data_IF_204409134085
#
_entry.id   IF_204409134085
#
_cell.length_a   1.000
_cell.length_b   1.000
_cell.length_c   1.000
_cell.angle_alpha   90.00
_cell.angle_beta   90.00
_cell.angle_gamma   90.00
#
_symmetry.space_group_name_H-M   'P 1'
#
loop_
_entity.id
_entity.type
_entity.pdbx_description
1 polymer ?
#
# COMPACT_ATOMS: atom_id res chain seq x y z
N UNK A 1 -8.31 -23.47 -2.45
CA UNK A 1 -6.86 -24.18 -2.34
C UNK A 1 -6.52 -23.99 -3.85
N UNK A 2 -5.52 -23.38 -4.50
CA UNK A 2 -5.03 -23.05 -5.36
C UNK A 2 -3.92 -23.53 -5.32
N UNK A 3 -3.55 -24.33 -5.98
CA UNK A 3 -2.34 -25.13 -5.74
C UNK A 3 -1.03 -24.20 -6.93
N UNK A 4 0.04 -23.84 -6.05
CA UNK A 4 1.32 -23.18 -6.23
C UNK A 4 1.99 -24.06 -7.45
N UNK A 5 2.53 -24.24 -9.05
CA UNK A 5 3.37 -25.26 -9.65
C UNK A 5 4.01 -25.90 -8.84
N UNK A 6 3.92 -27.22 -8.90
CA UNK A 6 4.84 -28.08 -8.15
C UNK A 6 6.62 -27.47 -8.55
N UNK A 7 7.04 -28.16 -7.15
CA UNK A 7 8.92 -27.80 -7.46
C UNK A 7 9.24 -29.07 -7.85
N UNK A 8 9.50 -29.17 -8.73
CA UNK A 8 11.11 -29.72 -9.43
C UNK A 8 11.71 -29.85 -8.40
N UNK A 9 12.17 -30.81 -7.70
CA UNK A 9 13.97 -31.59 -7.26
C UNK A 9 14.64 -30.23 -7.10
N UNK A 10 15.18 -30.44 -5.46
CA UNK A 10 16.27 -30.03 -4.89
C UNK A 10 17.33 -29.41 -5.46
N UNK A 11 17.74 -28.64 -6.14
CA UNK A 11 18.61 -28.04 -6.63
C UNK A 11 18.87 -26.49 -5.47
N UNK A 12 20.43 -26.32 -5.72
CA UNK A 12 20.76 -24.95 -5.04
C UNK A 12 20.55 -24.01 -6.38
N UNK A 13 20.12 -22.68 -6.21
CA UNK A 13 19.48 -22.15 -7.63
C UNK A 13 20.75 -21.28 -7.69
N UNK A 14 21.38 -21.44 -9.01
CA UNK A 14 22.59 -21.05 -8.95
C UNK A 14 22.27 -19.65 -10.00
N UNK A 15 21.62 -18.42 -9.72
CA UNK A 15 21.32 -17.37 -9.84
C UNK A 15 20.69 -17.01 -10.74
N UNK A 16 19.47 -17.54 -11.56
CA UNK A 16 18.61 -17.40 -12.56
C UNK A 16 17.64 -17.50 -11.98
N UNK A 17 16.89 -17.30 -10.53
CA UNK A 17 16.41 -17.97 -10.17
C UNK A 17 14.97 -17.43 -10.30
N UNK A 18 13.77 -17.43 -9.47
CA UNK A 18 11.99 -17.63 -9.72
C UNK A 18 11.98 -15.99 -10.17
N UNK A 19 12.72 -14.74 -10.36
CA UNK A 19 12.84 -13.57 -10.76
C UNK A 19 11.98 -12.93 -9.98
N UNK A 20 12.03 -13.09 -8.46
CA UNK A 20 11.46 -12.68 -6.66
C UNK A 20 13.03 -12.61 -6.08
N UNK A 21 12.83 -10.97 -5.41
CA UNK A 21 13.83 -10.47 -4.78
C UNK A 21 13.97 -11.95 -3.86
N UNK A 22 12.91 -12.08 -3.18
CA UNK A 22 12.91 -12.78 -1.74
C UNK A 22 11.49 -13.63 -2.10
N UNK A 23 11.36 -14.69 -2.97
CA UNK A 23 10.52 -15.73 -3.37
C UNK A 23 10.08 -16.87 -1.78
N UNK A 24 8.65 -16.92 -1.36
CA UNK A 24 8.40 -17.78 0.09
C UNK A 24 7.65 -18.77 -0.68
N UNK A 25 8.60 -19.77 -0.62
CA UNK A 25 7.89 -21.70 -0.59
C UNK A 25 6.35 -21.11 0.23
N UNK A 26 6.01 -22.57 -0.30
CA UNK A 26 4.55 -22.89 0.83
C UNK A 26 4.68 -23.56 2.02
N UNK A 27 5.59 -24.01 1.89
CA UNK A 27 6.06 -25.17 2.76
C UNK A 27 7.22 -24.13 4.15
N UNK A 28 7.65 -22.71 3.51
CA UNK A 28 8.41 -22.07 4.31
C UNK A 28 7.57 -21.67 5.58
N UNK A 29 7.98 -21.58 6.65
CA UNK A 29 7.54 -21.28 7.69
C UNK A 29 6.90 -19.54 7.88
N UNK A 30 7.46 -18.55 7.23
CA UNK A 30 7.03 -17.56 6.88
C UNK A 30 5.66 -17.84 6.42
N UNK A 31 5.70 -18.52 4.95
CA UNK A 31 4.20 -18.41 4.38
C UNK A 31 3.30 -18.24 5.11
N UNK A 32 2.75 -19.05 6.54
CA UNK A 32 2.11 -19.24 7.26
C UNK A 32 1.55 -17.71 7.62
N UNK A 33 3.04 -16.87 8.09
CA UNK A 33 2.27 -15.12 9.15
C UNK A 33 1.87 -13.99 7.70
N UNK A 34 2.16 -14.32 6.12
CA UNK A 34 2.19 -13.37 5.32
C UNK A 34 0.72 -13.41 4.39
N UNK A 35 -0.27 -13.51 5.42
CA UNK A 35 -1.69 -13.40 5.28
C UNK A 35 -2.43 -12.34 6.05
N UNK A 36 -4.05 -11.98 5.89
CA UNK A 36 -4.99 -11.64 6.14
C UNK A 36 -5.45 -12.28 7.55
N UNK A 37 -5.41 -14.02 6.74
CA UNK A 37 -6.15 -14.85 7.84
C UNK A 37 -4.98 -15.24 9.19
N UNK A 38 -3.87 -14.98 9.04
CA UNK A 38 -2.88 -15.21 10.05
C UNK A 38 -2.96 -13.47 10.93
N UNK A 39 -3.18 -12.56 10.60
CA UNK A 39 -3.89 -11.36 11.42
C UNK A 39 -5.32 -12.02 12.52
N UNK A 40 -5.97 -12.34 11.21
CA UNK A 40 -7.40 -12.65 12.11
C UNK A 40 -6.98 -13.78 13.31
N UNK A 41 -6.25 -14.87 12.95
CA UNK A 41 -6.06 -15.91 13.97
C UNK A 41 -5.62 -15.38 15.10
N UNK A 42 -4.08 -15.09 14.94
CA UNK A 42 -2.92 -14.71 15.74
C UNK A 42 -3.94 -13.41 16.63
N UNK A 43 -4.28 -12.20 16.27
CA UNK A 43 -5.34 -11.21 17.12
C UNK A 43 -6.50 -12.11 17.57
N UNK A 44 -7.04 -12.77 17.04
CA UNK A 44 -8.50 -13.74 18.12
C UNK A 44 -7.92 -14.31 19.67
N UNK A 45 -6.34 -14.93 19.26
CA UNK A 45 -6.21 -15.52 20.55
C UNK A 45 -5.52 -14.35 21.67
N UNK A 46 -4.66 -13.06 21.05
CA UNK A 46 -4.87 -12.38 21.86
C UNK A 46 -6.01 -11.42 22.71
N UNK A 47 -6.90 -11.27 21.37
CA UNK A 47 -7.92 -10.86 22.57
C UNK A 47 -8.67 -11.74 23.21
N UNK A 48 -8.78 -12.95 23.05
CA UNK A 48 -9.07 -14.10 24.23
C UNK A 48 -8.51 -13.94 25.36
N UNK A 49 -6.99 -13.58 25.19
CA UNK A 49 -5.90 -13.41 26.63
C UNK A 49 -6.44 -11.97 27.24
N UNK A 50 -7.12 -11.58 26.40
CA UNK A 50 -7.64 -10.26 26.83
C UNK A 50 -8.07 -10.50 27.89
N UNK A 51 -9.29 -11.30 27.12
CA UNK A 51 -11.02 -11.08 27.48
C UNK A 51 -10.65 -11.91 28.88
N UNK A 52 -9.95 -13.44 29.13
CA UNK A 52 -9.39 -13.77 30.12
C UNK A 52 -9.06 -13.03 31.39
N UNK A 53 -9.13 -12.06 31.48
CA UNK A 53 -8.41 -11.02 32.28
C UNK A 53 -6.69 -11.29 32.47
N UNK A 54 -6.06 -12.10 31.83
CA UNK A 54 -4.83 -12.35 32.33
C UNK A 54 -3.56 -10.98 31.22
N UNK A 55 -4.35 -9.67 30.92
CA UNK A 55 -3.08 -8.91 30.43
C UNK A 55 -3.39 -7.92 31.47
N UNK A 56 -2.01 -7.58 31.87
CA UNK A 56 -1.31 -6.93 32.92
C UNK A 56 -1.92 -5.26 32.11
N UNK A 57 -1.67 -5.18 31.11
CA UNK A 57 -1.52 -4.01 29.93
C UNK A 57 -3.15 -3.16 29.86
N UNK A 58 -4.32 -4.37 29.36
CA UNK A 58 -5.67 -4.28 28.63
C UNK A 58 -6.58 -5.02 29.87
N UNK A 59 -7.53 -4.04 30.25
CA UNK A 59 -9.05 -4.56 30.62
C UNK A 59 -10.07 -4.81 29.41
N UNK A 60 -10.57 -6.15 29.47
CA UNK A 60 -11.53 -6.09 28.04
C UNK A 60 -13.03 -5.55 28.74
N UNK A 61 -14.07 -5.01 28.03
CA UNK A 61 -15.73 -4.29 28.72
C UNK A 61 -16.26 -4.53 27.49
N UNK A 62 -16.76 -6.08 27.40
CA UNK A 62 -17.54 -6.62 26.48
C UNK A 62 -19.21 -5.83 26.88
N UNK A 63 -19.62 -5.21 27.89
CA UNK A 63 -20.61 -4.34 27.91
C UNK A 63 -20.63 -3.13 27.06
N UNK A 64 -19.38 -2.69 26.59
CA UNK A 64 -19.11 -1.46 25.74
C UNK A 64 -19.85 -1.67 24.19
N UNK A 65 -19.33 -3.12 24.17
CA UNK A 65 -19.90 -3.44 22.59
C UNK A 65 -20.54 -2.41 21.31
N UNK A 66 -21.75 -2.69 22.60
CA UNK A 66 -23.07 -2.05 21.79
C UNK A 66 -23.28 -1.25 21.50
N UNK A 67 -22.39 -0.41 22.77
CA UNK A 67 -22.72 1.39 22.28
C UNK A 67 -21.87 1.66 21.08
N UNK A 68 -20.63 1.06 21.35
CA UNK A 68 -19.72 1.42 20.33
C UNK A 68 -19.93 0.98 18.55
N UNK A 69 -20.55 -0.35 18.84
CA UNK A 69 -21.27 -0.31 17.44
C UNK A 69 -22.39 0.62 17.11
N UNK A 70 -23.21 0.91 18.01
CA UNK A 70 -24.64 2.04 17.50
C UNK A 70 -23.46 3.06 17.16
N UNK A 71 -22.59 3.57 17.65
CA UNK A 71 -21.71 4.56 18.13
C UNK A 71 -21.37 4.91 15.98
N UNK A 72 -20.50 3.83 15.75
CA UNK A 72 -20.55 3.43 14.16
C UNK A 72 -21.30 3.33 13.35
N UNK A 73 -22.00 2.59 13.53
CA UNK A 73 -23.44 2.92 12.45
C UNK A 73 -24.14 4.01 12.22
N UNK A 74 -23.91 4.65 13.14
CA UNK A 74 -24.99 6.41 12.99
C UNK A 74 -23.74 7.03 12.39
N UNK A 75 -22.49 7.07 12.78
CA UNK A 75 -21.64 7.92 12.49
C UNK A 75 -21.84 7.43 10.65
N UNK A 76 -21.62 6.16 10.64
CA UNK A 76 -21.49 5.39 9.07
C UNK A 76 -22.91 6.19 8.03
N UNK A 77 -24.05 5.69 8.80
CA UNK A 77 -25.64 6.69 8.30
C UNK A 77 -25.21 7.68 7.77
N UNK A 78 -24.93 8.55 9.11
CA UNK A 78 -24.92 10.29 8.68
C UNK A 78 -24.10 10.40 7.66
N UNK A 79 -23.13 9.53 7.74
CA UNK A 79 -21.85 10.41 6.87
C UNK A 79 -22.11 9.93 5.40
N UNK A 80 -22.74 8.53 5.15
CA UNK A 80 -22.95 7.71 3.79
C UNK A 80 -24.84 6.90 4.04
N UNK A 81 -25.54 8.05 3.45
CA UNK A 81 -27.15 7.94 4.07
C UNK A 81 -27.19 6.72 3.09
N UNK A 82 -26.76 6.78 1.70
CA UNK A 82 -27.14 5.34 0.86
C UNK A 82 -26.15 4.15 0.95
N UNK A 83 -25.47 4.08 1.96
CA UNK A 83 -24.95 3.30 2.62
C UNK A 83 -23.31 2.23 1.63
N UNK A 84 -23.54 3.79 0.03
CA UNK A 84 -22.20 3.32 -0.33
C UNK A 84 -20.72 3.90 0.27
N UNK A 85 -19.93 3.26 0.82
CA UNK A 85 -19.12 3.89 1.57
C UNK A 85 -17.78 3.31 0.56
N UNK A 86 -17.16 4.33 0.39
CA UNK A 86 -16.04 4.34 -0.26
C UNK A 86 -14.58 3.07 0.51
N UNK A 87 -13.91 2.53 -0.27
CA UNK A 87 -13.29 1.98 0.34
C UNK A 87 -12.03 2.54 1.12
N UNK A 88 -11.50 2.71 2.54
CA UNK A 88 -10.64 3.33 3.32
C UNK A 88 -9.34 3.16 2.27
N UNK A 89 -8.98 3.64 1.37
CA UNK A 89 -8.07 3.38 0.51
C UNK A 89 -7.40 5.50 0.49
N UNK A 90 -6.19 5.24 -0.16
CA UNK A 90 -5.18 6.38 -0.08
C UNK A 90 -6.14 7.59 -1.29
N UNK A 91 -6.64 7.06 -2.18
CA UNK A 91 -8.07 7.58 -2.67
C UNK A 91 -8.93 8.57 -2.39
N UNK A 92 -8.97 8.60 -1.46
CA UNK A 92 -9.96 8.97 -0.36
C UNK A 92 -9.12 10.49 0.24
N UNK A 93 -7.38 10.22 0.01
CA UNK A 93 -6.76 11.69 0.61
C UNK A 93 -6.55 12.39 -0.85
N UNK A 94 -6.13 11.65 -1.89
CA UNK A 94 -6.15 12.18 -3.46
C UNK A 94 -7.20 13.48 -3.54
N UNK A 95 -8.61 12.94 -2.69
CA UNK A 95 -9.49 13.76 -3.42
C UNK A 95 -10.41 14.75 -1.75
N UNK A 96 -9.30 15.07 -1.57
CA UNK A 96 -9.49 15.92 0.01
C UNK A 96 -9.46 17.47 -0.75
N UNK A 97 -10.60 18.18 -0.25
CA UNK A 97 -10.98 19.62 -0.61
C UNK A 97 -10.49 20.11 0.77
N UNK A 98 -10.13 19.72 2.15
CA UNK A 98 -9.42 19.82 2.92
C UNK A 98 -10.84 20.05 3.76
N UNK A 99 -11.03 20.41 5.06
CA UNK A 99 -11.47 20.10 6.28
C UNK A 99 -13.11 21.21 5.73
N UNK A 100 -14.28 20.22 5.80
CA UNK A 100 -15.51 20.50 5.54
C UNK A 100 -15.62 20.96 3.86
N UNK A 101 -14.80 20.98 2.86
CA UNK A 101 -15.22 21.19 1.49
C UNK A 101 -15.81 20.10 0.67
N UNK A 102 -15.79 20.34 -0.93
CA UNK A 102 -16.05 19.51 -1.38
C UNK A 102 -14.72 18.50 -1.76
N UNK A 103 -14.80 17.54 -2.13
CA UNK A 103 -13.96 16.61 -2.98
C UNK A 103 -14.01 16.98 -4.20
N UNK A 104 -11.88 16.96 -4.24
CA UNK A 104 -11.91 17.58 -5.99
C UNK A 104 -11.44 15.79 -6.65
N UNK A 105 -12.18 15.29 -7.16
CA UNK A 105 -11.32 14.36 -8.02
C UNK A 105 -10.23 14.51 -9.07
N UNK A 106 -9.36 14.87 -8.54
CA UNK A 106 -7.46 15.11 -8.98
C UNK A 106 -7.23 13.86 -10.24
N UNK A 107 -8.13 12.79 -10.22
CA UNK A 107 -7.41 11.51 -10.50
C UNK A 107 -8.43 11.64 -11.84
N UNK A 108 -9.25 12.11 -12.05
CA UNK A 108 -9.81 12.62 -13.30
C UNK A 108 -9.47 13.36 -14.10
N UNK A 109 -9.15 14.05 -13.01
CA UNK A 109 -8.84 15.69 -13.92
C UNK A 109 -7.35 14.91 -14.65
N UNK A 110 -6.78 14.30 -13.95
CA UNK A 110 -5.64 13.53 -14.50
C UNK A 110 -5.46 13.21 -15.73
N UNK A 111 -5.94 11.97 -15.54
CA UNK A 111 -6.84 10.96 -16.51
C UNK A 111 -7.55 12.20 -17.96
N UNK A 112 -8.34 12.78 -17.97
CA UNK A 112 -9.06 14.01 -18.84
C UNK A 112 -7.95 14.79 -19.82
N UNK A 113 -6.58 15.44 -18.55
CA UNK A 113 -5.82 16.01 -19.55
C UNK A 113 -4.41 15.16 -20.41
N UNK A 114 -4.67 14.18 -19.71
CA UNK A 114 -3.75 13.13 -20.26
C UNK A 114 -4.33 12.12 -21.60
N UNK A 115 -5.75 13.00 -21.75
CA UNK A 115 -6.17 12.03 -22.76
C UNK A 115 -6.83 10.74 -22.67
N UNK A 116 -6.64 9.65 -21.55
CA UNK A 116 -6.84 8.85 -21.17
C UNK A 116 -8.23 8.18 -20.24
N UNK A 117 -9.47 9.33 -20.57
CA UNK A 117 -11.05 8.89 -20.46
C UNK A 117 -11.76 7.53 -20.76
N UNK A 118 -10.80 7.40 -22.30
CA UNK A 118 -11.88 6.27 -22.96
C UNK A 118 -11.79 4.70 -22.21
N UNK A 119 -12.52 3.69 -22.65
CA UNK A 119 -12.76 2.00 -22.05
C UNK A 119 -11.25 1.77 -22.06
N UNK A 120 -10.88 1.96 -23.26
CA UNK A 120 -9.29 1.35 -24.31
C UNK A 120 -8.19 2.04 -23.61
N UNK A 121 -8.68 2.71 -22.11
CA UNK A 121 -7.26 2.87 -21.16
C UNK A 121 -7.43 2.63 -20.23
N UNK A 122 -8.03 1.62 -19.66
CA UNK A 122 -8.77 1.26 -18.03
C UNK A 122 -7.67 0.36 -18.18
N UNK A 123 -6.49 -0.03 -18.89
CA UNK A 123 -5.61 -1.15 -18.01
C UNK A 123 -4.57 0.23 -17.99
N UNK A 124 -4.22 0.45 -18.78
CA UNK A 124 -3.25 1.83 -18.52
C UNK A 124 -3.50 3.12 -17.13
N UNK A 125 -4.86 2.59 -17.52
CA UNK A 125 -4.68 3.45 -15.91
C UNK A 125 -4.62 2.92 -14.86
N UNK A 126 -4.97 2.00 -14.56
CA UNK A 126 -4.68 0.86 -13.97
C UNK A 126 -2.95 0.87 -13.20
N UNK A 127 -2.50 0.71 -14.31
CA UNK A 127 -0.85 0.70 -14.26
C UNK A 127 -0.04 1.99 -13.73
N UNK A 128 -0.91 2.75 -14.12
CA UNK A 128 -0.71 3.95 -13.71
C UNK A 128 -1.18 4.37 -12.23
N UNK A 129 -2.29 4.22 -11.57
CA UNK A 129 -2.93 4.17 -10.48
C UNK A 129 -2.18 3.23 -9.42
N UNK A 130 -1.43 2.02 -10.01
CA UNK A 130 -0.18 1.55 -8.80
C UNK A 130 0.80 2.29 -8.70
N UNK A 131 1.80 2.84 -10.08
CA UNK A 131 2.20 3.82 -10.23
C UNK A 131 2.30 4.89 -8.88
N UNK A 132 0.94 5.72 -8.83
CA UNK A 132 0.93 7.13 -8.18
C UNK A 132 0.74 6.46 -6.60
N UNK A 133 -0.47 4.99 -6.09
CA UNK A 133 -0.44 4.81 -5.07
C UNK A 133 0.34 4.19 -4.27
N UNK A 134 1.20 3.37 -4.85
CA UNK A 134 2.27 2.74 -3.89
C UNK A 134 3.59 3.72 -3.28
N UNK A 135 3.63 4.65 -4.27
CA UNK A 135 5.06 5.44 -3.40
C UNK A 135 4.12 6.08 -2.48
N UNK A 136 3.14 6.54 -3.38
CA UNK A 136 2.33 7.92 -2.09
C UNK A 136 1.87 7.56 -0.78
N UNK A 137 1.60 5.52 -0.58
CA UNK A 137 1.74 5.33 1.12
C UNK A 137 2.93 5.19 1.41
N UNK A 138 4.11 4.98 0.91
CA UNK A 138 5.36 4.78 1.81
C UNK A 138 5.74 6.09 1.65
N UNK A 139 5.34 7.47 1.19
CA UNK A 139 5.56 8.66 1.78
C UNK A 139 4.62 9.18 2.71
N UNK A 140 3.26 8.34 2.75
CA UNK A 140 2.46 8.54 3.85
C UNK A 140 2.88 8.33 5.53
N UNK A 141 4.02 8.68 5.98
CA UNK A 141 4.59 8.64 7.35
C UNK A 141 4.05 9.84 8.42
N UNK A 142 4.28 10.12 9.65
CA UNK A 142 3.65 11.11 9.79
C UNK A 142 4.38 12.54 9.77
N UNK A 143 3.10 13.71 9.45
CA UNK A 143 4.13 14.80 9.14
C UNK A 143 4.82 15.83 9.97
N UNK A 144 3.97 15.49 11.64
CA UNK A 144 4.05 16.05 12.24
C UNK A 144 3.23 17.35 12.61
N UNK A 145 3.40 18.19 13.76
CA UNK A 145 1.74 18.96 13.95
C UNK A 145 2.14 20.15 13.05
N UNK A 146 3.53 20.83 12.60
CA UNK A 146 3.55 21.09 11.80
C UNK A 146 3.16 22.33 10.56
N UNK A 147 3.52 20.98 9.61
CA UNK A 147 3.95 20.72 8.40
C UNK A 147 2.70 20.71 7.53
N UNK A 148 2.24 22.04 6.71
CA UNK A 148 1.28 22.00 6.08
C UNK A 148 1.60 21.95 4.46
N UNK A 149 0.61 21.66 3.63
CA UNK A 149 0.99 21.64 1.98
C UNK A 149 -0.20 22.60 1.37
N UNK A 150 0.06 23.95 0.51
CA UNK A 150 -0.41 24.59 -0.15
C UNK A 150 -0.70 23.97 -1.41
N UNK A 151 -2.29 23.35 -1.90
CA UNK A 151 -2.14 22.53 -3.09
C UNK A 151 -2.77 24.27 -4.03
N UNK A 152 -2.17 24.17 -4.51
CA UNK A 152 -2.26 24.55 -5.52
C UNK A 152 -3.90 24.62 -6.76
N UNK A 153 -4.39 23.48 -6.84
CA UNK A 153 -5.16 23.26 -7.32
C UNK A 153 -6.57 24.04 -7.25
N UNK A 154 -6.84 24.43 -5.39
CA UNK A 154 -7.93 24.22 -5.05
C UNK A 154 -7.59 25.86 -3.59
N UNK A 155 -6.08 26.45 -3.76
CA UNK A 155 -5.53 26.95 -3.00
C UNK A 155 -5.84 26.97 -1.74
N UNK A 156 -5.57 25.48 -1.16
CA UNK A 156 -6.22 25.19 0.48
C UNK A 156 -4.78 24.49 0.98
N UNK A 157 -5.22 25.23 2.15
CA UNK A 157 -3.96 24.51 2.75
C UNK A 157 -4.45 23.10 3.78
N UNK A 158 -3.51 22.06 3.52
CA UNK A 158 -3.96 20.68 3.52
C UNK A 158 -2.80 20.17 4.69
N UNK A 159 -3.04 19.49 5.66
CA UNK A 159 -2.08 18.61 6.67
C UNK A 159 -2.35 17.34 6.51
N UNK A 160 -1.19 16.90 7.50
CA UNK A 160 -1.37 15.10 7.85
C UNK A 160 -1.64 14.64 6.69
N UNK A 161 -2.17 13.60 6.97
CA UNK A 161 -2.19 11.97 5.50
C UNK A 161 -3.35 13.20 4.46
N UNK A 162 -3.90 13.77 4.44
CA UNK A 162 -4.81 14.48 3.43
C UNK A 162 -3.85 15.83 2.68
N UNK A 163 -2.86 16.81 3.22
CA UNK A 163 -1.91 17.44 2.60
C UNK A 163 -1.02 15.99 1.97
N UNK A 164 0.27 15.25 2.70
CA UNK A 164 0.79 14.37 2.09
C UNK A 164 0.37 13.43 0.96
N UNK A 165 -0.94 13.05 0.99
CA UNK A 165 -1.61 12.50 -0.14
C UNK A 165 -1.26 13.48 -1.35
N UNK A 166 -1.99 14.98 -1.21
CA UNK A 166 -1.93 16.05 -2.29
C UNK A 166 -0.12 16.19 -2.88
N UNK A 167 0.37 16.37 -1.62
CA UNK A 167 1.44 16.43 -2.17
C UNK A 167 2.39 15.56 -3.20
N UNK A 168 2.14 14.19 -2.77
CA UNK A 168 2.92 13.12 -3.76
C UNK A 168 2.37 12.53 -4.56
N UNK A 169 0.75 13.05 -5.20
CA UNK A 169 -0.12 13.07 -5.97
C UNK A 169 0.58 14.49 -7.06
N UNK A 170 0.77 15.52 -6.87
CA UNK A 170 1.22 16.64 -7.47
C UNK A 170 2.93 16.17 -7.89
N UNK A 171 3.65 15.69 -6.82
CA UNK A 171 4.85 15.20 -6.92
C UNK A 171 4.99 14.44 -8.82
N UNK A 172 3.83 13.00 -8.55
CA UNK A 172 3.90 12.29 -9.43
C UNK A 172 3.43 12.94 -10.67
N UNK A 173 2.45 13.73 -10.78
CA UNK A 173 1.74 13.67 -12.22
C UNK A 173 2.52 15.09 -12.92
N UNK A 174 3.73 15.56 -11.85
CA UNK A 174 4.60 16.06 -12.63
C UNK A 174 6.19 15.27 -13.04
N UNK A 175 5.97 13.88 -13.08
CA UNK A 175 6.73 13.64 -13.31
C UNK A 175 8.23 13.03 -12.31
N UNK A 176 8.12 13.37 -11.24
CA UNK A 176 8.71 12.87 -10.04
C UNK A 176 9.54 11.48 -9.76
N UNK A 177 9.40 10.61 -10.54
CA UNK A 177 9.01 9.14 -10.37
C UNK A 177 9.57 8.84 -11.53
N UNK A 178 8.71 9.45 -12.90
CA UNK A 178 9.39 8.78 -14.42
C UNK A 178 10.64 8.95 -14.66
N UNK A 179 11.60 8.01 -15.43
CA UNK A 179 13.03 8.21 -15.51
C UNK A 179 12.66 8.59 -17.54
N UNK A 180 11.31 8.71 -18.19
CA UNK A 180 11.31 9.14 -19.77
C UNK A 180 11.01 10.71 -19.20
N UNK A 181 11.36 11.39 -20.30
CA UNK A 181 10.99 12.45 -20.62
C UNK A 181 10.04 12.38 -21.86
N UNK A 182 8.62 12.50 -21.49
CA UNK A 182 7.36 12.61 -21.99
C UNK A 182 6.22 11.65 -21.49
N UNK A 183 6.64 10.71 -20.68
CA UNK A 183 5.93 9.99 -20.30
C UNK A 183 6.02 10.14 -18.19
N UNK A 184 4.98 10.89 -17.83
CA UNK A 184 5.70 11.57 -16.53
C UNK A 184 4.62 10.74 -15.56
N UNK A 185 3.65 9.50 -15.95
CA UNK A 185 2.31 8.80 -15.23
C UNK A 185 3.16 7.48 -14.73
N UNK A 186 4.44 7.78 -14.45
CA UNK A 186 5.21 6.23 -14.19
C UNK A 186 5.99 6.60 -12.89
N UNK A 187 6.18 5.28 -12.66
CA UNK A 187 7.29 5.26 -11.80
C UNK A 187 8.42 4.13 -11.77
N UNK A 188 9.21 4.36 -12.22
CA UNK A 188 10.20 4.00 -13.12
C UNK A 188 11.51 3.44 -11.96
N UNK A 189 12.16 2.24 -11.92
CA UNK A 189 12.64 1.70 -10.65
C UNK A 189 14.32 3.01 -10.32
N UNK A 190 14.50 2.95 -11.71
CA UNK A 190 15.91 3.48 -12.33
C UNK A 190 15.28 4.40 -11.44
N UNK A 191 14.71 5.56 -11.56
CA UNK A 191 14.74 7.21 -10.95
C UNK A 191 14.16 6.88 -9.50
N UNK A 192 13.24 5.90 -9.35
CA UNK A 192 13.41 5.70 -7.42
C UNK A 192 14.55 5.24 -6.74
N UNK A 193 15.66 4.74 -7.50
CA UNK A 193 16.90 4.54 -6.73
C UNK A 193 17.69 5.87 -6.68
N UNK A 194 16.91 6.78 -7.16
CA UNK A 194 18.07 8.27 -7.15
C UNK A 194 17.25 9.36 -6.44
N UNK A 195 16.09 9.01 -5.67
CA UNK A 195 15.24 9.81 -5.24
C UNK A 195 15.78 9.89 -4.01
N UNK A 196 16.22 11.80 -3.33
CA UNK A 196 16.46 11.84 -2.13
C UNK A 196 16.16 13.19 -1.54
N UNK A 197 16.15 13.58 -0.44
CA UNK A 197 15.50 13.87 0.33
C UNK A 197 15.37 15.85 -0.22
N UNK A 198 15.99 15.94 -0.92
CA UNK A 198 15.66 17.10 -1.61
C UNK A 198 14.42 17.43 -2.51
N UNK A 199 14.76 16.35 -3.43
CA UNK A 199 13.62 15.79 -4.42
C UNK A 199 11.90 16.09 -3.55
N UNK A 200 12.08 15.48 -2.36
CA UNK A 200 10.40 14.85 -1.54
C UNK A 200 10.62 16.80 -0.43
N UNK A 201 11.79 17.31 -0.12
CA UNK A 201 11.50 18.53 0.43
C UNK A 201 10.77 19.28 -0.38
N UNK A 202 11.50 19.37 -1.64
CA UNK A 202 10.93 20.55 -2.87
C UNK A 202 9.25 20.30 -2.85
N UNK A 203 9.28 18.71 -3.30
CA UNK A 203 7.95 18.36 -3.64
C UNK A 203 6.64 19.21 -2.63
N UNK A 204 6.92 18.50 -1.06
CA UNK A 204 6.54 18.98 0.10
C UNK A 204 6.44 20.06 0.74
N UNK A 205 7.09 20.94 -0.06
CA UNK A 205 7.14 22.33 0.12
C UNK A 205 8.02 22.44 1.86
N UNK A 206 8.83 22.16 1.81
CA UNK A 206 9.37 21.56 3.20
C UNK A 206 10.54 22.95 3.52
N UNK A 207 10.68 23.86 4.05
CA UNK A 207 11.09 24.87 4.69
C UNK A 207 11.42 25.24 6.24
N UNK A 208 12.40 25.91 6.61
CA UNK A 208 12.39 26.23 8.26
C UNK A 208 11.39 26.24 8.98
N UNK A 209 10.28 27.38 8.60
CA UNK A 209 9.05 27.88 8.89
C UNK A 209 8.14 26.66 8.56
N UNK A 210 7.68 25.57 8.01
CA UNK A 210 6.73 24.21 7.35
C UNK A 210 7.82 23.07 7.28
N UNK A 211 8.13 22.78 8.68
CA UNK A 211 9.06 21.63 8.65
C UNK A 211 8.57 19.79 8.72
N UNK A 212 9.05 18.93 7.92
CA UNK A 212 8.18 17.84 7.92
C UNK A 212 9.38 16.99 8.36
N UNK A 213 9.06 15.96 9.50
CA UNK A 213 9.34 15.35 9.98
C UNK A 213 10.10 14.02 8.72
N UNK A 214 11.22 13.85 9.41
CA UNK A 214 11.03 11.79 8.43
C UNK A 214 11.90 12.09 6.92
N UNK A 215 12.41 13.13 6.32
CA UNK A 215 12.87 13.25 4.88
C UNK A 215 13.32 12.44 4.66
N UNK A 216 14.48 12.14 5.27
CA UNK A 216 15.33 10.79 5.37
C UNK A 216 14.84 9.22 5.10
N UNK A 217 14.02 9.04 6.03
CA UNK A 217 13.62 8.04 5.95
C UNK A 217 12.38 7.31 4.94
N UNK A 218 11.75 8.66 4.52
CA UNK A 218 10.82 8.55 3.06
C UNK A 218 11.81 8.16 2.11
N UNK A 219 13.00 9.35 1.52
CA UNK A 219 13.94 9.09 0.64
C UNK A 219 14.43 7.24 0.29
N UNK A 220 14.46 7.17 1.50
CA UNK A 220 15.13 5.95 1.87
C UNK A 220 14.46 4.46 1.39
N UNK A 221 13.10 5.03 1.76
CA UNK A 221 12.40 4.25 1.15
C UNK A 221 11.68 3.59 -0.23
N UNK A 222 11.79 5.21 -0.82
CA UNK A 222 11.61 4.81 -2.50
C UNK A 222 13.13 4.60 -2.91
N UNK A 223 13.92 4.75 -2.61
CA UNK A 223 15.29 3.74 -3.31
C UNK A 223 15.22 2.61 -2.48
N UNK A 224 14.93 2.29 -1.70
CA UNK A 224 15.10 1.05 -1.14
C UNK A 224 13.63 -0.41 -2.27
N UNK A 225 12.22 0.93 -2.51
CA UNK A 225 11.14 0.31 -3.65
C UNK A 225 11.83 -0.01 -5.28
N UNK A 226 12.56 0.93 -5.30
CA UNK A 226 13.29 1.25 -6.27
C UNK A 226 14.54 -0.14 -6.96
N UNK A 227 15.34 -0.56 -5.54
CA UNK A 227 16.47 -1.62 -5.73
C UNK A 227 15.43 -2.99 -5.61
N UNK A 228 14.39 -3.15 -4.92
CA UNK A 228 13.16 -4.45 -4.86
C UNK A 228 12.67 -4.45 -6.06
N UNK A 229 12.05 -3.20 -6.82
CA UNK A 229 11.83 -3.73 -8.68
C UNK A 229 12.25 -4.31 -9.02
N UNK A 230 14.10 -3.69 -9.25
CA UNK A 230 14.95 -3.92 -10.13
C UNK A 230 15.38 -5.84 -9.68
N UNK A 231 15.11 -5.74 -8.61
CA UNK A 231 15.77 -7.78 -7.91
C UNK A 231 13.93 -7.91 -8.19
N UNK A 232 12.86 -7.90 -8.50
CA UNK A 232 11.88 -8.97 -8.73
C UNK A 232 11.18 -8.44 -10.23
N UNK A 233 11.99 -8.89 -11.46
CA UNK A 233 11.50 -9.27 -12.70
C UNK A 233 10.15 -9.44 -12.92
N UNK A 234 9.87 -10.37 -12.37
CA UNK A 234 8.82 -11.80 -12.54
C UNK A 234 7.37 -10.49 -12.10
N UNK A 235 7.74 -9.43 -11.10
CA UNK A 235 6.36 -8.76 -10.96
C UNK A 235 6.43 -7.56 -12.02
N UNK A 236 7.70 -6.84 -11.67
CA UNK A 236 7.95 -5.92 -12.26
C UNK A 236 8.19 -5.24 -13.67
N UNK A 237 8.68 -6.05 -14.20
CA UNK A 237 9.53 -6.30 -15.55
C UNK A 237 10.91 -5.97 -15.34
N UNK A 238 11.13 -6.21 -17.12
CA UNK A 238 12.51 -5.38 -17.35
C UNK A 238 12.37 -4.76 -18.54
N UNK A 239 12.37 -3.38 -18.43
CA UNK A 239 12.99 -2.76 -17.16
C UNK A 239 11.57 -2.49 -16.67
N UNK A 240 12.21 -2.52 -15.54
CA UNK A 240 11.39 -2.68 -13.90
C UNK A 240 10.38 -0.98 -14.06
N UNK A 241 9.06 -1.38 -14.09
CA UNK A 241 7.91 -0.62 -13.55
C UNK A 241 6.74 -0.47 -12.73
N UNK A 242 6.92 0.30 -11.80
CA UNK A 242 5.69 -0.42 -10.55
C UNK A 242 4.16 -0.70 -11.25
N UNK A 243 4.38 0.42 -12.10
CA UNK A 243 2.20 -0.29 -12.57
C UNK A 243 2.76 -1.52 -13.51
N UNK A 244 3.58 -2.39 -13.87
CA UNK A 244 3.50 -4.10 -14.24
C UNK A 244 3.25 -4.88 -13.20
N UNK A 245 3.30 -4.55 -12.00
CA UNK A 245 2.19 -5.56 -11.18
C UNK A 245 0.91 -5.73 -11.35
N UNK A 246 -0.08 -4.76 -12.03
CA UNK A 246 -0.73 -4.58 -12.50
C UNK A 246 -1.03 -6.13 -13.86
N UNK A 247 -0.19 -6.09 -14.32
CA UNK A 247 0.00 -7.45 -15.77
C UNK A 247 0.18 -8.51 -14.97
N UNK A 248 1.27 -8.79 -13.81
CA UNK A 248 1.26 -9.61 -12.78
C UNK A 248 -0.03 -10.12 -12.08
N UNK A 249 -0.97 -9.06 -11.47
CA UNK A 249 -2.03 -9.46 -11.19
C UNK A 249 -3.44 -10.04 -11.84
N UNK A 250 -3.57 -9.25 -13.09
CA UNK A 250 -4.07 -9.46 -14.09
C UNK A 250 -4.31 -10.69 -14.61
N UNK A 251 -2.37 -11.15 -15.18
CA UNK A 251 -2.23 -12.59 -15.75
C UNK A 251 -2.76 -13.83 -14.43
N UNK A 252 -3.00 -13.66 -12.88
CA UNK A 252 -3.30 -14.90 -11.94
C UNK A 252 -4.99 -14.53 -11.92
N UNK A 253 -5.61 -13.61 -12.72
CA UNK A 253 -7.21 -13.62 -12.43
C UNK A 253 -7.29 -14.59 -13.45
N UNK A 254 -8.58 -15.29 -12.81
CA UNK A 254 -9.35 -16.45 -13.34
C UNK A 254 -10.61 -15.65 -14.08
N UNK A 255 -11.14 -16.36 -14.89
CA UNK A 255 -12.62 -15.44 -15.15
C UNK A 255 -12.65 -14.01 -15.00
N UNK A 256 -11.47 -13.03 -15.13
CA UNK A 256 -12.01 -11.58 -14.31
C UNK A 256 -12.40 -11.35 -13.30
N UNK A 257 -11.46 -12.57 -12.48
CA UNK A 257 -11.76 -12.26 -10.78
C UNK A 257 -10.59 -12.54 -10.29
N UNK A 258 -10.43 -11.81 -9.07
CA UNK A 258 -8.90 -11.47 -8.46
C UNK A 258 -9.15 -11.84 -6.90
N UNK A 259 -8.50 -12.61 -5.89
CA UNK A 259 -8.81 -12.53 -4.59
C UNK A 259 -8.09 -11.47 -4.17
N UNK A 260 -8.91 -10.43 -3.06
CA UNK A 260 -8.07 -9.64 -2.15
C UNK A 260 -6.80 -10.15 -1.19
N UNK A 261 -7.04 -11.65 -1.09
CA UNK A 261 -6.16 -12.67 -0.32
C UNK A 261 -4.92 -12.70 -1.17
N UNK A 262 -5.06 -12.79 -2.79
CA UNK A 262 -3.92 -13.12 -3.38
C UNK A 262 -3.27 -11.76 -3.65
N UNK A 263 -3.94 -10.32 -3.78
CA UNK A 263 -3.40 -9.21 -3.92
C UNK A 263 -2.34 -8.80 -2.67
N UNK A 264 -3.26 -8.90 -1.70
CA UNK A 264 -2.30 -9.01 -0.64
C UNK A 264 -0.48 -9.49 -0.29
N UNK A 265 -0.85 -10.90 -0.42
CA UNK A 265 0.21 -11.95 -0.31
C UNK A 265 1.29 -11.69 -1.42
N UNK A 266 0.81 -11.17 -2.65
CA UNK A 266 2.06 -10.59 -3.66
C UNK A 266 2.44 -9.21 -3.06
N UNK A 267 1.46 -8.58 -2.75
CA UNK A 267 2.18 -7.10 -1.96
C UNK A 267 3.56 -7.68 -0.83
N UNK A 268 3.03 -8.48 -0.01
CA UNK A 268 3.37 -9.14 1.43
C UNK A 268 5.04 -9.75 1.02
N UNK A 269 5.06 -10.22 -0.08
CA UNK A 269 6.39 -10.94 -0.50
C UNK A 269 7.17 -10.21 -1.67
N UNK A 270 6.54 -9.24 -2.54
CA UNK A 270 7.68 -8.46 -3.40
C UNK A 270 7.66 -7.09 -2.93
N UNK A 271 6.77 -6.27 -1.87
CA UNK A 271 7.48 -5.43 -0.60
C UNK A 271 8.28 -5.43 0.18
N UNK A 272 7.73 -6.54 0.87
CA UNK A 272 8.34 -7.58 2.17
C UNK A 272 9.69 -6.47 2.32
N UNK A 273 10.97 -6.61 1.86
CA UNK A 273 11.85 -6.33 1.59
C UNK A 273 12.33 -4.76 1.37
N UNK A 274 11.29 -3.76 1.16
CA UNK A 274 11.41 -2.54 1.51
C UNK A 274 10.76 -2.08 2.95
N UNK A 275 11.39 -3.02 3.45
CA UNK A 275 10.67 -1.99 5.29
C UNK A 275 11.98 -2.78 5.82
N UNK A 276 13.06 -1.81 6.20
CA UNK A 276 14.30 -2.25 7.12
C UNK A 276 13.47 -2.80 8.78
N UNK A 277 14.89 -3.45 9.01
CA UNK A 277 14.44 -4.01 10.36
C UNK A 277 13.35 -4.55 11.27
N UNK A 278 12.81 -5.45 9.99
CA UNK A 278 11.66 -6.39 10.58
C UNK A 278 11.87 -7.93 10.84
N UNK A 279 11.09 -7.75 11.76
CA UNK A 279 11.25 -9.65 12.38
C UNK A 279 11.18 -10.19 10.97
N UNK A 280 12.07 -11.42 10.91
CA UNK A 280 12.43 -12.24 9.61
C UNK A 280 12.57 -13.67 9.85
N UNK A 281 12.35 -14.72 9.65
CA UNK A 281 12.30 -16.10 9.65
C UNK A 281 13.00 -16.43 8.28
N UNK A 282 14.30 -17.32 8.61
CA UNK A 282 15.14 -17.84 7.51
C UNK A 282 15.35 -16.74 6.54
N UNK A 283 15.49 -15.48 6.71
CA UNK A 283 15.82 -14.54 5.97
C UNK A 283 14.60 -13.70 5.29
N UNK A 284 13.34 -13.98 5.34
CA UNK A 284 11.77 -13.48 4.88
C UNK A 284 11.59 -12.99 5.79
N UNK A 285 11.58 -11.70 5.37
CA UNK A 285 10.67 -10.50 6.21
C UNK A 285 9.68 -10.49 6.31
N UNK A 286 9.02 -10.87 7.50
CA UNK A 286 7.51 -10.46 7.91
C UNK A 286 6.95 -9.20 7.57
N UNK A 287 7.62 -8.44 7.42
CA UNK A 287 7.01 -6.98 7.39
C UNK A 287 6.42 -6.09 8.39
N UNK A 288 5.14 -5.94 8.91
CA UNK A 288 4.35 -5.41 10.14
C UNK A 288 4.28 -6.25 11.12
N UNK A 289 4.94 -7.39 11.67
CA UNK A 289 5.10 -8.34 12.50
C UNK A 289 5.48 -8.25 13.88
N UNK A 290 5.03 -8.20 15.04
CA UNK A 290 5.78 -8.07 16.33
C UNK A 290 5.54 -9.46 17.05
N UNK A 291 6.24 -9.69 18.28
CA UNK A 291 5.72 -10.51 19.15
C UNK A 291 5.00 -10.23 20.33
N UNK A 292 4.24 -11.25 20.69
CA UNK A 292 3.43 -11.09 21.84
C UNK A 292 3.42 -12.80 22.46
N UNK A 293 3.62 -12.65 23.65
CA UNK A 293 3.69 -13.73 24.81
C UNK A 293 2.23 -14.59 24.83
N UNK A 294 0.86 -13.97 24.47
CA UNK A 294 0.27 -14.94 24.44
C UNK A 294 -0.38 -15.45 22.89
N UNK A 295 0.79 -14.81 21.83
CA UNK A 295 0.57 -15.21 20.41
C UNK A 295 0.75 -17.62 20.30
N UNK A 296 0.35 -17.45 19.36
CA UNK A 296 0.97 -18.74 18.82
C UNK A 296 2.15 -18.39 18.18
N UNK A 297 3.31 -19.26 18.41
CA UNK A 297 4.82 -19.46 17.97
C UNK A 297 5.14 -17.55 18.68
N UNK A 298 4.52 -17.44 19.29
CA UNK A 298 5.01 -15.59 19.65
C UNK A 298 5.20 -14.94 19.11
N UNK A 299 4.32 -14.55 17.70
CA UNK A 299 4.35 -13.70 16.89
C UNK A 299 2.81 -12.97 16.30
N UNK A 300 2.29 -12.15 15.79
CA UNK A 300 1.43 -11.32 15.62
C UNK A 300 1.84 -10.50 14.45
N UNK A 301 1.16 -11.14 13.65
CA UNK A 301 1.23 -9.70 12.13
C UNK A 301 0.14 -9.43 12.39
N UNK A 302 0.11 -8.15 11.62
CA UNK A 302 -0.91 -6.89 11.69
C UNK A 302 -1.13 -6.57 10.17
N UNK A 303 0.60 -6.48 9.46
CA UNK A 303 0.19 -5.83 8.00
C UNK A 303 -0.13 -4.69 7.61
N UNK A 304 -0.30 -3.98 8.31
CA UNK A 304 -1.28 -2.43 8.39
C UNK A 304 -1.35 -1.82 7.21
N UNK A 305 -0.17 -1.52 6.98
CA UNK A 305 0.33 -0.49 5.85
C UNK A 305 0.22 -1.25 4.14
N UNK A 306 0.83 -2.40 4.41
CA UNK A 306 0.62 -3.20 3.17
C UNK A 306 -1.10 -3.48 2.64
N UNK A 307 -1.51 -4.13 4.12
CA UNK A 307 -3.15 -4.17 3.83
C UNK A 307 -3.65 -2.55 3.16
N UNK A 308 -3.24 -1.39 3.89
CA UNK A 308 -3.82 -0.47 3.25
C UNK A 308 -3.56 -0.30 1.69
N UNK A 309 -2.25 -0.71 1.26
CA UNK A 309 -2.10 -0.44 -0.06
C UNK A 309 -2.99 -1.79 -0.96
N UNK A 310 -3.55 -2.96 -0.39
CA UNK A 310 -4.38 -3.52 -0.92
C UNK A 310 -5.49 -3.32 -1.34
N UNK A 311 -6.02 -2.28 -0.62
CA UNK A 311 -7.29 -1.61 -0.48
C UNK A 311 -7.08 0.06 -0.90
N UNK A 312 -5.87 0.57 -1.16
CA UNK A 312 -6.05 1.42 -2.12
C UNK A 312 -5.68 0.72 -4.01
N UNK A 313 -5.26 -0.55 -4.04
CA UNK A 313 -5.29 -0.82 -5.55
C UNK A 313 -6.74 -1.65 -5.94
N UNK A 314 -7.39 -1.84 -5.13
CA UNK A 314 -8.97 -2.24 -5.28
C UNK A 314 -9.49 -1.22 -6.23
N UNK A 315 -9.56 -0.26 -5.99
CA UNK A 315 -10.17 0.69 -7.39
C UNK A 315 -9.63 0.52 -8.59
N UNK A 316 -8.43 0.37 -8.86
CA UNK A 316 -7.67 0.60 -9.75
C UNK A 316 -8.20 -0.54 -11.02
N UNK A 317 -7.69 -1.46 -9.96
CA UNK A 317 -8.35 -3.51 -10.89
C UNK A 317 -9.67 -3.34 -10.74
N UNK A 318 -10.47 -3.03 -9.90
CA UNK A 318 -11.68 -2.43 -10.82
C UNK A 318 -12.05 -1.69 -11.98
N UNK A 319 -11.63 -0.27 -12.05
CA UNK A 319 -11.70 0.25 -13.15
C UNK A 319 -11.03 -0.35 -14.55
N UNK A 320 -10.12 -1.58 -14.33
CA UNK A 320 -9.18 -1.66 -15.82
C UNK A 320 -10.37 -3.34 -16.03
N UNK A 321 -11.28 -3.60 -14.75
CA UNK A 321 -12.17 -4.72 -15.38
C UNK A 321 -12.21 -5.74 -14.50
N UNK A 322 -11.42 -5.86 -13.77
CA UNK A 322 -11.31 -7.15 -12.71
C UNK A 322 -12.39 -6.84 -11.71
N UNK A 323 -13.24 -7.92 -10.84
CA UNK A 323 -14.32 -8.10 -10.17
C UNK A 323 -13.16 -9.02 -9.34
N UNK A 324 -12.81 -7.65 -7.95
CA UNK A 324 -11.84 -8.62 -6.38
C UNK A 324 -12.95 -8.99 -5.83
N UNK A 325 -12.78 -9.83 -5.14
CA UNK A 325 -13.51 -10.94 -4.60
C UNK A 325 -12.51 -11.25 -3.04
N UNK A 326 -13.33 -11.84 -2.18
CA UNK A 326 -12.50 -12.39 -0.63
C UNK A 326 -12.83 -11.50 0.61
#
# INVERSE_FOLDING_TARGET
MTEFPEGGRAGRDDGLGSGWHSPVPPDHPAAALLSAEAVRTRCAVVTDFVASGESELFTWHPDRVHAIADYVAATIRRRYPTLQVPYHSRWRHFESGGPGQATINRWQILCERAGMSGPEHREERARIGIDLVIPSVLLDAGAGPDWRYRDAASDMMLTRSEGLGVASFDLFARGGFSAGQGDPLRSDADRLCRIDASTIASAFQVAQHNPLVGLEGRAGLLRRLGEVMQDTPAVFGSPARLGNLYDYLASHAREGRIEASFVLRTLLVALGPVWPGRLQIQGISLGDCWRHPAAPEGMVPFHKLTQWLTYSLLEPLEDAGLTVTG
#
